data_IF_192301844481
#
_entry.id   IF_192301844481
#
_cell.length_a   1.000
_cell.length_b   1.000
_cell.length_c   1.000
_cell.angle_alpha   90.00
_cell.angle_beta   90.00
_cell.angle_gamma   90.00
#
_symmetry.space_group_name_H-M   'P 1'
#
loop_
_entity.id
_entity.type
_entity.pdbx_description
1 polymer ?
#
# COMPACT_ATOMS: atom_id res chain seq x y z
N UNK A 1 -5.65 -7.35 14.52
CA UNK A 1 -4.59 -6.99 13.22
C UNK A 1 -4.89 -5.74 12.92
N UNK A 2 -3.79 -5.03 12.86
CA UNK A 2 -3.32 -4.02 12.45
C UNK A 2 -2.69 -3.85 10.40
N UNK A 3 -3.36 -3.36 10.24
CA UNK A 3 -3.08 -3.35 8.45
C UNK A 3 -2.75 -2.00 7.89
N UNK A 4 -1.33 -2.35 6.82
CA UNK A 4 -1.37 -1.20 6.55
C UNK A 4 -1.54 -1.05 5.07
N UNK A 5 -2.36 -0.16 4.98
CA UNK A 5 -2.69 -0.35 3.36
C UNK A 5 -2.24 1.34 2.59
N UNK A 6 -1.22 1.10 1.83
CA UNK A 6 -0.60 2.32 1.19
C UNK A 6 -1.81 2.32 -0.38
N UNK A 7 -2.01 3.60 -0.05
CA UNK A 7 -3.09 3.62 -1.54
C UNK A 7 -2.57 4.91 -2.29
N UNK A 8 -2.77 5.22 -3.72
CA UNK A 8 -2.88 6.28 -4.28
C UNK A 8 -3.98 6.33 -5.55
N UNK A 9 -3.86 7.28 -5.86
CA UNK A 9 -5.33 7.75 -7.06
C UNK A 9 -5.37 6.11 -8.18
N UNK A 10 -4.85 5.41 -7.89
CA UNK A 10 -4.74 4.25 -9.09
C UNK A 10 -5.98 3.25 -8.76
N UNK A 11 -6.57 2.48 -9.42
CA UNK A 11 -7.18 1.70 -9.73
C UNK A 11 -6.81 0.18 -8.88
N UNK A 12 -5.32 0.12 -8.82
CA UNK A 12 -5.22 -0.72 -8.27
C UNK A 12 -4.45 -0.77 -6.95
N UNK A 13 -5.01 0.57 -5.74
CA UNK A 13 -4.93 0.77 -4.46
C UNK A 13 -6.45 0.35 -3.93
N UNK A 14 -7.12 -0.10 -4.60
CA UNK A 14 -8.06 -0.87 -4.23
C UNK A 14 -8.19 -2.43 -4.25
N UNK A 15 -7.51 -2.70 -4.68
CA UNK A 15 -6.96 -4.58 -4.73
C UNK A 15 -7.15 -5.17 -2.87
N UNK A 16 -6.39 -4.80 -2.32
CA UNK A 16 -6.68 -4.88 -0.78
C UNK A 16 -8.24 -5.02 -0.15
N UNK A 17 -9.30 -4.63 -0.50
CA UNK A 17 -10.22 -3.77 -0.12
C UNK A 17 -11.40 -5.22 0.15
N UNK A 18 -11.14 -6.30 -1.57
CA UNK A 18 -12.10 -7.87 -1.06
C UNK A 18 -11.48 -8.25 -0.45
N UNK A 19 -10.12 -8.13 0.11
CA UNK A 19 -9.58 -9.47 1.15
C UNK A 19 -9.72 -9.54 2.87
N UNK A 20 -9.61 -8.00 2.93
CA UNK A 20 -9.82 -6.91 4.26
C UNK A 20 -11.22 -7.64 4.30
N UNK A 21 -12.05 -7.42 3.13
CA UNK A 21 -13.65 -7.66 3.92
C UNK A 21 -13.64 -9.39 3.83
N UNK A 22 -13.14 -10.11 3.29
CA UNK A 22 -13.04 -11.45 3.70
C UNK A 22 -12.45 -11.69 4.65
N UNK A 23 -11.12 -11.08 5.30
CA UNK A 23 -10.89 -11.27 7.01
C UNK A 23 -11.71 -11.07 7.70
N UNK A 24 -12.35 -9.80 7.52
CA UNK A 24 -13.78 -9.16 8.56
C UNK A 24 -14.64 -10.16 8.42
N UNK A 25 -15.11 -10.64 7.85
CA UNK A 25 -15.69 -12.01 7.41
C UNK A 25 -15.74 -13.26 7.89
N UNK A 26 -14.64 -13.52 7.94
CA UNK A 26 -13.45 -14.77 8.70
C UNK A 26 -13.97 -14.34 10.10
N UNK A 27 -14.21 -13.07 10.75
CA UNK A 27 -14.34 -13.23 12.25
C UNK A 27 -13.12 -12.48 12.56
N UNK A 28 -11.94 -11.87 11.70
CA UNK A 28 -10.51 -11.59 12.56
C UNK A 28 -10.55 -9.66 12.49
N UNK A 29 -10.32 -9.46 14.18
CA UNK A 29 -10.31 -8.25 14.73
C UNK A 29 -9.77 -7.30 13.40
N UNK A 30 -9.86 -6.50 12.95
CA UNK A 30 -9.09 -5.61 12.16
C UNK A 30 -9.69 -3.92 12.58
N UNK A 31 -8.48 -3.49 12.15
CA UNK A 31 -7.55 -1.42 12.23
C UNK A 31 -6.83 -1.61 11.16
N UNK A 32 -7.66 -1.37 10.15
CA UNK A 32 -6.63 -0.76 8.84
C UNK A 32 -6.11 1.19 8.73
N UNK A 33 -5.12 1.14 8.32
CA UNK A 33 -4.13 1.74 8.50
C UNK A 33 -4.09 2.59 6.75
N UNK A 34 -4.87 3.15 6.67
CA UNK A 34 -4.81 3.70 5.18
C UNK A 34 -3.73 4.98 4.86
N UNK A 35 -3.07 5.02 4.21
CA UNK A 35 -1.38 5.28 3.90
C UNK A 35 -1.67 6.35 2.85
N UNK A 36 -1.63 7.44 2.86
CA UNK A 36 -1.51 8.16 1.09
C UNK A 36 0.38 8.67 1.77
N UNK A 37 1.12 8.38 0.36
CA UNK A 37 2.45 9.08 -0.07
C UNK A 37 2.99 10.22 -0.69
N UNK A 38 2.55 11.19 -0.45
CA UNK A 38 2.77 12.31 -1.47
C UNK A 38 4.68 12.82 -1.33
N UNK A 39 4.88 12.74 -2.97
CA UNK A 39 6.12 13.19 -3.38
C UNK A 39 6.69 14.63 -2.47
N UNK A 40 7.74 14.59 -2.21
CA UNK A 40 7.89 16.09 -2.59
C UNK A 40 8.23 17.04 -3.59
N UNK A 41 7.54 18.24 -3.35
CA UNK A 41 8.07 19.07 -4.48
C UNK A 41 9.08 19.51 -5.07
N UNK A 42 9.41 19.37 -6.31
CA UNK A 42 10.40 19.88 -6.99
C UNK A 42 11.21 21.46 -6.30
N UNK A 43 11.98 21.74 -6.05
CA UNK A 43 12.97 22.30 -5.55
C UNK A 43 12.58 24.20 -6.31
N UNK A 44 12.53 24.11 -7.43
CA UNK A 44 11.61 24.86 -8.46
C UNK A 44 10.43 25.40 -7.88
N UNK A 45 9.53 24.09 -7.88
CA UNK A 45 7.92 24.88 -7.19
C UNK A 45 7.95 25.14 -5.70
N UNK A 46 9.05 25.08 -4.91
CA UNK A 46 9.11 25.58 -3.50
C UNK A 46 9.52 26.36 -3.44
N UNK A 47 10.05 27.32 -4.31
CA UNK A 47 10.75 28.63 -4.31
C UNK A 47 9.63 29.88 -4.55
N UNK A 48 8.52 29.30 -5.34
CA UNK A 48 7.77 30.42 -5.43
C UNK A 48 6.30 29.98 -4.85
N UNK A 49 6.20 29.11 -4.02
CA UNK A 49 5.15 28.63 -2.97
C UNK A 49 5.54 29.02 -1.75
N UNK A 50 4.47 29.38 -0.75
CA UNK A 50 4.16 29.07 0.27
C UNK A 50 4.30 27.81 1.37
N UNK A 51 4.60 27.90 2.39
CA UNK A 51 4.73 26.42 2.73
C UNK A 51 3.33 25.85 3.04
N UNK A 52 2.15 27.15 3.09
CA UNK A 52 0.90 26.61 3.70
C UNK A 52 0.19 26.12 2.29
N UNK A 53 0.82 26.60 1.28
CA UNK A 53 -0.14 26.62 -0.05
C UNK A 53 -0.29 25.10 0.05
N UNK A 54 1.47 24.81 -0.38
CA UNK A 54 2.18 23.37 -0.55
C UNK A 54 1.46 22.08 0.32
N UNK A 55 0.87 23.01 1.56
CA UNK A 55 0.24 21.65 2.58
C UNK A 55 -0.74 21.70 2.30
N UNK A 56 -1.59 22.46 1.97
CA UNK A 56 -3.00 22.53 1.29
C UNK A 56 -3.52 21.44 0.30
N UNK A 57 -2.46 22.26 -1.04
CA UNK A 57 -2.64 20.93 -2.21
C UNK A 57 -1.95 19.55 -1.75
N UNK A 58 -1.03 18.99 -0.60
CA UNK A 58 -0.86 18.14 -0.40
C UNK A 58 -1.78 17.18 0.60
N UNK A 59 -2.81 18.00 0.98
CA UNK A 59 -3.85 17.58 1.56
C UNK A 59 -5.28 17.07 0.81
N UNK A 60 -5.34 18.07 0.02
CA UNK A 60 -5.94 17.86 -1.08
C UNK A 60 -5.98 16.58 -2.00
N UNK A 61 -5.01 16.47 -2.24
CA UNK A 61 -4.11 15.09 -3.02
C UNK A 61 -4.34 13.86 -2.35
N UNK A 62 -3.77 14.17 -0.98
CA UNK A 62 -4.13 12.96 -0.47
C UNK A 62 -5.21 12.38 -0.28
N UNK A 63 -6.05 13.36 0.57
CA UNK A 63 -7.73 12.89 0.50
C UNK A 63 -8.44 12.58 -1.02
N UNK A 64 -8.19 13.12 -1.77
CA UNK A 64 -8.80 12.54 -3.41
C UNK A 64 -8.33 11.26 -3.93
N UNK A 65 -7.17 11.03 -3.03
CA UNK A 65 -6.34 9.89 -3.30
C UNK A 65 -6.42 8.42 -2.55
N UNK A 66 -7.11 8.89 -1.08
CA UNK A 66 -7.77 7.63 -0.42
C UNK A 66 -9.47 7.72 -0.43
N UNK A 67 -10.41 8.60 -1.11
CA UNK A 67 -11.23 8.76 -0.97
C UNK A 67 -12.41 7.41 -1.19
N UNK A 68 -11.40 7.19 -2.17
CA UNK A 68 -12.40 5.88 -2.73
C UNK A 68 -12.42 4.42 -2.03
N UNK A 69 -10.74 4.30 -1.35
CA UNK A 69 -10.78 3.34 -0.08
C UNK A 69 -11.59 3.15 1.07
N UNK A 70 -11.08 4.69 1.78
CA UNK A 70 -12.49 4.65 2.44
C UNK A 70 -13.60 4.65 2.32
N UNK A 71 -14.29 4.98 1.25
CA UNK A 71 -15.71 4.53 0.85
C UNK A 71 -15.97 3.61 1.05
N UNK A 72 -14.94 2.11 0.38
CA UNK A 72 -14.69 1.14 0.29
C UNK A 72 -14.86 0.36 1.86
N UNK A 73 -13.92 0.73 2.71
CA UNK A 73 -13.89 0.36 3.94
C UNK A 73 -14.74 0.68 4.49
N UNK A 74 -15.39 1.98 4.64
CA UNK A 74 -16.83 2.32 5.23
C UNK A 74 -18.48 1.22 5.01
N UNK A 75 -18.08 1.09 3.47
CA UNK A 75 -19.21 0.37 3.48
C UNK A 75 -19.15 -1.38 3.80
N UNK A 76 -17.85 -1.51 3.89
CA UNK A 76 -17.76 -2.76 4.56
C UNK A 76 -17.80 -3.23 6.04
N UNK A 77 -17.71 -1.78 6.48
CA UNK A 77 -17.43 -1.44 8.18
C UNK A 77 -16.80 -1.91 9.18
N UNK A 78 -15.76 -1.83 8.03
CA UNK A 78 -13.80 -2.31 8.44
C UNK A 78 -13.61 -0.41 9.64
N UNK A 79 -12.94 -0.56 10.67
CA UNK A 79 -12.38 0.59 11.19
C UNK A 79 -11.45 0.96 10.40
N UNK A 80 -11.14 2.30 10.24
CA UNK A 80 -9.97 2.64 9.59
C UNK A 80 -9.48 3.87 10.31
N UNK A 81 -8.06 4.31 10.17
CA UNK A 81 -7.55 5.56 10.23
C UNK A 81 -6.73 5.94 8.73
N UNK A 82 -7.25 6.85 9.17
CA UNK A 82 -6.36 7.37 7.57
C UNK A 82 -5.09 8.64 7.94
N UNK A 83 -4.02 8.17 7.35
CA UNK A 83 -2.95 8.90 7.36
C UNK A 83 -1.82 9.07 6.03
N UNK A 84 -1.57 10.19 6.00
CA UNK A 84 -0.67 10.95 5.17
C UNK A 84 0.85 11.47 5.82
N UNK A 85 1.46 11.32 4.51
CA UNK A 85 2.80 10.92 4.96
C UNK A 85 3.73 12.07 3.42
N UNK A 86 4.69 12.43 3.56
CA UNK A 86 5.39 13.32 2.31
C UNK A 86 7.01 12.62 2.67
N UNK A 87 7.20 12.24 1.00
CA UNK A 87 8.53 11.75 0.79
C UNK A 87 8.38 10.70 -0.17
N UNK A 88 10.13 9.24 -0.11
CA UNK A 88 10.26 8.77 -0.54
C UNK A 88 8.88 7.17 -0.48
N UNK A 89 8.17 6.51 -1.39
CA UNK A 89 7.01 6.07 -1.14
C UNK A 89 7.69 4.45 -0.27
N UNK A 90 8.02 4.06 -0.53
CA UNK A 90 9.05 2.83 -0.37
C UNK A 90 9.25 2.88 1.27
N UNK A 91 10.38 4.29 1.43
CA UNK A 91 10.56 4.75 2.81
C UNK A 91 9.75 4.77 3.95
N UNK A 92 9.04 5.50 3.17
CA UNK A 92 7.49 6.14 4.30
C UNK A 92 6.54 4.91 4.64
N UNK A 93 6.54 4.00 3.67
CA UNK A 93 5.55 3.43 4.04
C UNK A 93 6.21 1.83 4.56
N UNK A 94 7.20 1.52 4.82
CA UNK A 94 8.12 0.87 5.55
C UNK A 94 8.18 2.01 7.34
N UNK A 95 9.00 2.92 6.99
CA UNK A 95 8.93 3.87 8.68
C UNK A 95 7.09 3.51 8.93
N UNK A 96 6.14 4.00 8.68
CA UNK A 96 4.97 4.16 9.17
C UNK A 96 4.26 2.66 9.53
N UNK A 97 4.60 1.55 8.84
CA UNK A 97 4.54 0.53 9.38
C UNK A 97 5.09 -0.11 10.41
N UNK A 98 6.17 0.21 11.14
CA UNK A 98 7.00 0.23 11.93
C UNK A 98 6.49 0.99 12.91
N UNK A 99 6.91 1.81 12.66
CA UNK A 99 6.16 2.87 13.56
C UNK A 99 4.47 2.94 14.51
N UNK A 100 3.84 2.87 13.59
CA UNK A 100 2.33 2.18 13.70
C UNK A 100 2.16 0.85 14.80
N UNK A 101 3.75 -0.12 14.38
CA UNK A 101 3.21 -1.33 15.04
C UNK A 101 2.47 -1.98 13.85
N UNK A 102 2.48 -2.12 12.21
CA UNK A 102 1.35 -2.77 11.98
C UNK A 102 2.26 -4.42 12.09
N UNK A 103 0.83 -5.45 11.42
CA UNK A 103 1.36 -7.00 11.72
C UNK A 103 1.41 -7.26 9.98
N UNK A 104 0.92 -6.11 9.19
CA UNK A 104 0.81 -6.83 7.91
C UNK A 104 0.88 -5.48 7.14
N UNK A 105 1.25 -5.22 6.22
CA UNK A 105 1.31 -4.30 4.69
C UNK A 105 0.88 -5.19 3.60
N UNK A 106 -0.63 -4.58 3.12
CA UNK A 106 -0.97 -5.46 2.09
C UNK A 106 -1.55 -3.74 1.07
N UNK A 107 -0.64 -4.32 -0.26
CA UNK A 107 -0.37 -3.30 -1.37
C UNK A 107 -1.11 -3.54 -2.66
N UNK A 108 -1.69 -3.12 -3.25
CA UNK A 108 -2.43 -3.33 -4.23
C UNK A 108 -1.30 -3.13 -5.18
N UNK A 109 -1.21 -3.75 -6.73
CA UNK A 109 -0.36 -3.78 -7.85
C UNK A 109 -1.31 -3.99 -9.18
N UNK A 110 -0.65 -2.86 -10.01
CA UNK A 110 -1.29 -2.61 -11.25
C UNK A 110 -0.43 -3.59 -12.30
N UNK A 111 -1.33 -4.03 -13.00
CA UNK A 111 -0.73 -4.66 -14.50
C UNK A 111 0.02 -3.91 -14.99
N UNK A 112 1.38 -3.54 -14.82
CA UNK A 112 2.19 -2.45 -16.03
C UNK A 112 2.98 -4.01 -16.98
N UNK A 113 3.22 -3.61 -18.23
CA UNK A 113 3.51 -4.07 -18.85
C UNK A 113 4.97 -4.52 -19.14
N UNK A 114 5.43 -5.73 -19.36
CA UNK A 114 6.69 -6.72 -18.65
C UNK A 114 7.78 -5.49 -19.01
N UNK A 115 7.86 -4.40 -20.10
CA UNK A 115 8.84 -3.64 -20.63
C UNK A 115 8.48 -2.86 -19.43
N UNK A 116 8.05 -1.88 -18.68
CA UNK A 116 8.11 -1.39 -17.11
C UNK A 116 8.77 -1.55 -16.27
N UNK A 117 8.73 -2.91 -16.34
CA UNK A 117 9.36 -3.54 -14.70
C UNK A 117 10.34 -3.42 -14.88
N UNK A 118 10.88 -3.25 -15.51
CA UNK A 118 13.01 -2.90 -15.72
C UNK A 118 13.31 -1.70 -15.16
N UNK A 119 12.28 -0.58 -15.85
CA UNK A 119 12.66 0.83 -15.56
C UNK A 119 12.71 1.14 -14.16
N UNK A 120 11.44 0.70 -13.46
CA UNK A 120 11.57 0.69 -12.00
C UNK A 120 11.02 0.01 -10.89
N UNK A 121 11.83 -0.15 -10.02
CA UNK A 121 11.76 -0.95 -8.76
C UNK A 121 10.51 -1.13 -8.48
N UNK A 122 9.58 -1.87 -8.40
CA UNK A 122 8.36 -1.97 -7.61
C UNK A 122 8.44 -1.26 -6.69
N UNK A 123 7.70 -0.29 -5.87
CA UNK A 123 7.49 0.58 -4.74
C UNK A 123 7.05 -0.77 -3.51
N UNK A 124 6.78 -2.10 -3.88
CA UNK A 124 6.46 -3.52 -3.11
C UNK A 124 7.93 -3.90 -2.40
N UNK A 125 8.91 -3.84 -3.30
CA UNK A 125 10.50 -4.68 -3.42
C UNK A 125 11.04 -3.70 -2.27
N UNK A 126 10.87 -2.17 -2.91
CA UNK A 126 11.60 -1.29 -1.52
C UNK A 126 11.03 -1.06 -0.87
N UNK A 127 9.73 -1.87 -0.32
CA UNK A 127 9.18 -1.53 1.31
C UNK A 127 9.74 -3.00 1.54
N UNK A 128 9.80 -4.19 0.87
CA UNK A 128 10.16 -5.43 1.33
C UNK A 128 11.62 -5.38 1.75
N UNK A 129 12.59 -4.33 0.87
CA UNK A 129 13.57 -4.24 1.44
C UNK A 129 14.12 -3.61 2.28
N UNK A 130 13.20 -2.76 3.47
CA UNK A 130 12.91 -1.82 4.19
C UNK A 130 12.57 -2.20 5.75
N UNK A 131 11.80 -3.30 5.49
CA UNK A 131 10.97 -3.80 7.11
C UNK A 131 11.10 -5.09 7.37
N UNK A 132 10.87 -5.84 8.47
CA UNK A 132 11.00 -7.02 8.45
C UNK A 132 9.39 -7.12 8.63
N UNK A 133 8.34 -6.46 8.70
CA UNK A 133 7.06 -6.50 8.63
C UNK A 133 6.52 -7.15 7.15
N UNK A 134 5.67 -8.43 6.98
CA UNK A 134 4.93 -9.12 6.02
C UNK A 134 4.18 -8.54 5.18
N UNK A 135 4.91 -8.39 4.29
CA UNK A 135 4.53 -7.51 2.65
C UNK A 135 3.94 -8.41 1.96
N UNK A 136 1.92 -8.59 1.93
CA UNK A 136 1.07 -8.84 0.60
C UNK A 136 0.78 -8.04 -0.22
N UNK A 137 0.84 -8.71 -1.59
CA UNK A 137 0.71 -7.86 -2.72
C UNK A 137 -0.41 -8.50 -3.79
N UNK A 138 -1.10 -7.84 -3.94
CA UNK A 138 -2.59 -8.05 -4.54
C UNK A 138 -2.70 -7.19 -5.71
N UNK A 139 -2.53 -8.32 -6.97
CA UNK A 139 -2.84 -7.78 -8.14
C UNK A 139 -4.17 -7.66 -8.35
N UNK A 140 -4.85 -6.25 -9.16
CA UNK A 140 -5.79 -6.41 -9.61
C UNK A 140 -6.54 -7.60 -10.91
N UNK A 141 -7.05 -8.65 -11.07
CA UNK A 141 -7.17 -9.57 -11.52
C UNK A 141 -8.41 -10.42 -11.29
N UNK A 142 -9.66 -10.78 -12.41
CA UNK A 142 -10.39 -11.58 -12.17
C UNK A 142 -10.57 -12.18 -11.01
N UNK A 143 -12.10 -11.84 -10.33
CA UNK A 143 -11.93 -13.20 -9.30
C UNK A 143 -12.00 -14.58 -9.35
N UNK A 144 -11.07 -14.97 -8.98
CA UNK A 144 -10.30 -16.74 -9.00
C UNK A 144 -8.70 -16.89 -8.55
N UNK A 145 -8.24 -16.03 -8.36
CA UNK A 145 -6.94 -16.94 -8.02
C UNK A 145 -5.99 -15.83 -6.86
N UNK A 146 -5.84 -15.96 -6.00
CA UNK A 146 -4.93 -15.01 -4.58
C UNK A 146 -3.96 -16.08 -5.03
N UNK A 147 -3.22 -15.45 -5.93
CA UNK A 147 -1.27 -15.61 -5.28
C UNK A 147 -1.10 -14.82 -4.32
N UNK A 148 -1.22 -15.36 -3.26
CA UNK A 148 -0.14 -14.96 -1.70
C UNK A 148 1.55 -15.37 -2.20
N UNK A 149 2.07 -13.95 -2.45
CA UNK A 149 3.38 -14.05 -2.23
C UNK A 149 3.51 -13.42 -0.55
N UNK A 150 3.57 -14.58 0.17
CA UNK A 150 4.11 -13.75 1.55
C UNK A 150 5.98 -13.83 1.46
N UNK A 151 6.57 -13.01 1.48
CA UNK A 151 7.88 -12.91 1.55
C UNK A 151 8.49 -12.74 2.97
N UNK A 152 8.88 -13.08 3.83
CA UNK A 152 9.07 -12.75 5.14
C UNK A 152 10.25 -11.85 4.65
N UNK A 153 10.85 -10.78 4.92
CA UNK A 153 11.97 -9.97 5.19
C UNK A 153 12.93 -10.71 6.39
N UNK A 154 13.83 -11.13 5.82
CA UNK A 154 14.84 -12.39 6.94
C UNK A 154 15.55 -13.45 6.31
N UNK A 155 15.26 -13.59 5.17
CA UNK A 155 15.95 -14.81 4.82
C UNK A 155 16.18 -14.86 3.32
N UNK A 156 17.83 -15.32 3.34
CA UNK A 156 18.52 -15.08 2.10
C UNK A 156 18.32 -16.73 1.30
N UNK A 157 17.71 -16.56 0.31
CA UNK A 157 18.04 -18.13 -0.13
C UNK A 157 16.91 -19.36 0.27
N UNK A 158 15.77 -19.17 -0.57
CA UNK A 158 14.80 -20.20 -1.22
C UNK A 158 13.85 -19.80 -1.88
N UNK A 159 14.28 -19.65 -3.09
CA UNK A 159 12.43 -19.90 -3.44
C UNK A 159 11.89 -21.42 -3.72
N UNK A 160 10.78 -21.09 -2.70
CA UNK A 160 10.42 -22.42 -2.88
C UNK A 160 8.91 -21.87 -3.79
N UNK A 161 8.80 -22.66 -5.03
CA UNK A 161 8.06 -22.90 -6.21
C UNK A 161 7.08 -23.92 -5.98
N UNK A 162 6.24 -23.77 -5.48
CA UNK A 162 5.37 -24.92 -4.93
C UNK A 162 4.13 -24.77 -6.03
N UNK A 163 4.62 -25.24 -7.35
CA UNK A 163 3.39 -25.84 -8.15
C UNK A 163 2.66 -26.93 -7.85
N UNK A 164 1.88 -26.42 -7.58
CA UNK A 164 0.39 -27.05 -7.41
C UNK A 164 -0.05 -27.40 -9.23
N UNK A 165 0.28 -28.75 -9.32
CA UNK A 165 -0.18 -29.35 -10.39
C UNK A 165 -1.87 -30.16 -10.38
N UNK A 166 -2.58 -29.93 -11.32
CA UNK A 166 -4.31 -29.87 -11.24
C UNK A 166 -5.14 -29.79 -10.63
#
# INVERSE_FOLDING_TARGET
>A
MKILVPVDSSNAALAPIPHLAALAHAGVPLEVLVLNVQPRFHRHVSQFTSRSARNAVRHERSRAAMARAIEALSLARIPFRALAEVGLPAERIAAVAEREGADEVVMGVGRHPAWLRWVNPSIAQGVMARTDIPVTVLARGQAGTFERYVVPAGVAGLAALLLAVE
#
